data_IF_943308087950
#
_entry.id   IF_943308087950
#
_cell.length_a   1.000
_cell.length_b   1.000
_cell.length_c   1.000
_cell.angle_alpha   90.00
_cell.angle_beta   90.00
_cell.angle_gamma   90.00
#
_symmetry.space_group_name_H-M   'P 1'
#
loop_
_entity.id
_entity.type
_entity.pdbx_description
1 polymer ?
#
# COMPACT_ATOMS: atom_id res chain seq x y z
N UNK A 1 19.05 46.61 1.59
CA UNK A 1 17.94 46.92 0.57
C UNK A 1 17.91 45.71 -0.66
N UNK A 2 18.65 44.84 -0.82
CA UNK A 2 19.35 43.90 -1.74
C UNK A 2 18.22 42.66 -0.66
N UNK A 3 18.49 42.39 0.41
CA UNK A 3 18.27 40.60 0.75
C UNK A 3 16.51 40.92 0.72
N UNK A 4 15.78 41.86 1.12
CA UNK A 4 14.51 42.03 1.41
C UNK A 4 13.68 42.53 -0.09
N UNK A 5 14.45 42.85 -1.35
CA UNK A 5 13.80 42.72 -2.34
C UNK A 5 14.07 41.52 -2.85
N UNK A 6 15.17 40.68 -2.47
CA UNK A 6 15.49 38.77 -2.78
C UNK A 6 13.87 38.14 -2.31
N UNK A 7 13.65 38.33 -1.07
CA UNK A 7 13.05 37.69 -0.52
C UNK A 7 11.06 38.65 -1.17
N UNK A 8 10.58 39.44 -1.16
CA UNK A 8 9.93 39.61 -1.98
C UNK A 8 9.75 39.17 -3.71
N UNK A 9 10.66 39.22 -4.16
CA UNK A 9 10.68 38.73 -5.51
C UNK A 9 10.35 36.48 -5.47
N UNK A 10 10.77 36.45 -4.30
CA UNK A 10 10.53 34.82 -4.33
C UNK A 10 9.21 34.25 -3.93
N UNK A 11 8.03 35.66 -3.15
CA UNK A 11 6.51 35.43 -2.81
C UNK A 11 5.87 34.68 -3.96
N UNK A 12 5.83 35.19 -5.49
CA UNK A 12 5.01 34.42 -6.29
C UNK A 12 6.02 33.02 -7.03
N UNK A 13 7.01 32.38 -6.51
CA UNK A 13 7.07 31.17 -6.80
C UNK A 13 6.13 29.61 -5.61
N UNK A 14 5.67 30.35 -4.32
CA UNK A 14 5.16 29.24 -3.72
C UNK A 14 3.64 29.14 -4.14
N UNK A 15 3.20 30.29 -4.55
CA UNK A 15 1.83 29.65 -4.96
C UNK A 15 2.02 28.88 -6.52
N UNK A 16 2.83 28.93 -7.24
CA UNK A 16 3.40 28.44 -8.67
C UNK A 16 3.42 26.61 -8.24
N UNK A 17 4.27 26.77 -7.04
CA UNK A 17 4.88 25.05 -6.83
C UNK A 17 3.19 25.04 -6.31
N UNK A 18 2.71 25.43 -5.34
CA UNK A 18 1.22 24.81 -5.04
C UNK A 18 0.35 24.81 -5.83
N UNK A 19 0.16 25.70 -7.01
CA UNK A 19 -0.55 25.13 -8.13
C UNK A 19 -0.15 23.62 -9.48
N UNK A 20 0.66 23.49 -9.28
CA UNK A 20 1.75 22.43 -10.06
C UNK A 20 1.37 21.28 -9.15
N UNK A 21 1.83 20.96 -7.87
CA UNK A 21 1.25 20.47 -6.97
C UNK A 21 -0.10 19.63 -7.02
N UNK A 22 -1.05 20.91 -7.02
CA UNK A 22 -2.96 20.92 -7.16
C UNK A 22 -2.81 20.15 -8.54
N UNK A 23 -2.34 20.90 -9.48
CA UNK A 23 -2.70 20.57 -10.92
C UNK A 23 -2.61 18.76 -10.92
N UNK A 24 -0.84 18.25 -10.33
CA UNK A 24 -0.71 17.09 -10.71
C UNK A 24 -1.59 16.13 -9.74
N UNK A 25 -2.15 16.51 -8.67
CA UNK A 25 -3.07 15.63 -7.93
C UNK A 25 -4.41 15.95 -8.44
N UNK A 26 -4.92 16.68 -9.45
CA UNK A 26 -6.27 16.49 -10.01
C UNK A 26 -5.85 15.78 -11.38
N UNK A 27 -4.41 16.08 -11.97
CA UNK A 27 -4.51 14.68 -12.96
C UNK A 27 -4.32 13.48 -12.55
N UNK A 28 -3.97 13.03 -11.43
CA UNK A 28 -3.42 11.73 -10.63
C UNK A 28 -5.02 11.76 -10.41
N UNK A 29 -5.94 12.16 -9.66
CA UNK A 29 -7.54 12.22 -9.55
C UNK A 29 -8.37 11.47 -11.01
N UNK A 30 -8.20 12.55 -11.85
CA UNK A 30 -8.93 12.09 -13.12
C UNK A 30 -8.37 11.16 -13.74
N UNK A 31 -6.97 10.43 -13.69
CA UNK A 31 -6.49 9.67 -14.21
C UNK A 31 -6.96 8.30 -13.35
N UNK A 32 -6.84 8.27 -12.63
CA UNK A 32 -7.62 6.94 -11.50
C UNK A 32 -9.05 6.91 -11.88
N UNK A 33 -9.51 8.22 -12.19
CA UNK A 33 -11.14 7.79 -12.66
C UNK A 33 -11.45 7.95 -13.40
N UNK A 34 -10.51 7.70 -14.58
CA UNK A 34 -11.05 7.29 -15.86
C UNK A 34 -10.53 5.79 -15.99
N UNK A 35 -9.85 5.36 -15.74
CA UNK A 35 -9.19 4.09 -15.55
C UNK A 35 -10.47 3.55 -15.03
N UNK A 36 -11.13 3.91 -14.27
CA UNK A 36 -12.02 3.02 -13.49
C UNK A 36 -13.32 2.48 -14.35
N UNK A 37 -13.40 3.23 -15.08
CA UNK A 37 -14.78 3.38 -16.19
C UNK A 37 -14.73 1.76 -17.03
N UNK A 38 -13.59 1.27 -16.88
CA UNK A 38 -13.58 0.08 -17.93
C UNK A 38 -13.62 -1.38 -17.37
N UNK A 39 -13.52 -1.31 -15.63
CA UNK A 39 -13.33 -2.36 -15.08
C UNK A 39 -14.42 -3.05 -14.14
N UNK A 40 -14.93 -3.68 -13.72
CA UNK A 40 -16.12 -4.13 -12.55
C UNK A 40 -15.12 -4.52 -11.39
N UNK A 41 -14.23 -3.39 -10.72
CA UNK A 41 -13.54 -3.56 -9.94
C UNK A 41 -14.28 -3.64 -8.39
N UNK A 42 -13.76 -3.89 -7.61
CA UNK A 42 -14.52 -4.42 -5.88
C UNK A 42 -14.61 -2.68 -5.51
N UNK A 43 -15.69 -2.78 -4.78
CA UNK A 43 -16.08 -1.47 -3.99
C UNK A 43 -14.72 -1.09 -3.34
N UNK A 44 -14.53 0.22 -3.30
CA UNK A 44 -13.27 1.18 -2.25
C UNK A 44 -13.98 1.03 -0.66
N UNK A 45 -13.47 0.26 0.09
CA UNK A 45 -14.06 0.51 1.28
C UNK A 45 -13.11 1.95 2.22
N UNK A 46 -12.27 1.96 1.23
CA UNK A 46 -11.79 3.43 1.82
C UNK A 46 -10.05 3.41 1.48
N UNK A 47 -8.98 4.70 1.77
CA UNK A 47 -7.64 4.89 1.88
C UNK A 47 -6.51 4.30 2.37
N UNK A 48 -5.93 4.24 2.65
CA UNK A 48 -4.62 3.78 3.18
C UNK A 48 -4.32 4.80 4.71
N UNK A 49 -4.80 5.99 4.36
CA UNK A 49 -4.94 6.63 5.21
C UNK A 49 -5.55 6.83 6.47
N UNK A 50 -6.64 6.30 6.33
CA UNK A 50 -7.95 6.09 7.09
C UNK A 50 -7.74 4.63 7.80
N UNK A 51 -6.86 3.59 7.31
CA UNK A 51 -5.88 2.66 8.13
C UNK A 51 -4.90 3.29 9.18
N UNK A 52 -4.16 4.02 8.45
CA UNK A 52 -2.73 4.49 9.41
C UNK A 52 -3.66 5.53 10.79
N UNK A 53 -4.39 5.75 10.45
CA UNK A 53 -5.38 6.87 12.05
C UNK A 53 -5.93 5.91 12.58
N UNK A 54 -6.22 4.83 12.17
CA UNK A 54 -6.92 3.59 12.72
C UNK A 54 -5.78 2.26 13.08
N UNK A 55 -4.84 2.81 13.29
CA UNK A 55 -3.50 2.19 13.32
C UNK A 55 -3.41 1.06 14.59
N UNK A 56 -3.90 1.56 15.67
CA UNK A 56 -4.27 1.24 16.88
C UNK A 56 -5.63 0.10 16.90
N UNK A 57 -6.04 0.09 15.92
CA UNK A 57 -7.24 -0.85 16.27
C UNK A 57 -7.31 -1.74 14.91
N UNK A 58 -6.13 -1.90 14.08
CA UNK A 58 -6.27 -1.96 12.29
C UNK A 58 -7.26 -3.38 12.41
N UNK A 59 -6.59 -4.40 13.33
CA UNK A 59 -7.62 -5.77 13.29
C UNK A 59 -8.82 -5.74 13.36
N UNK A 60 -9.52 -5.07 14.63
CA UNK A 60 -10.93 -4.68 14.75
C UNK A 60 -11.31 -3.94 13.49
N UNK A 61 -10.88 -3.01 13.30
CA UNK A 61 -11.44 -1.90 11.69
C UNK A 61 -11.68 -2.98 10.40
N UNK A 62 -10.16 -3.91 10.83
CA UNK A 62 -10.29 -4.77 9.32
C UNK A 62 -11.41 -5.78 9.36
N UNK A 63 -11.97 -6.41 10.60
CA UNK A 63 -12.97 -7.38 10.98
C UNK A 63 -13.86 -6.45 11.06
N UNK A 64 -14.57 -5.32 11.38
CA UNK A 64 -15.63 -4.43 10.84
C UNK A 64 -15.75 -4.23 9.36
N UNK A 65 -14.76 -3.95 8.52
CA UNK A 65 -15.15 -4.02 7.13
C UNK A 65 -15.31 -5.38 6.40
N UNK A 66 -14.57 -6.70 6.80
CA UNK A 66 -14.86 -7.71 6.48
C UNK A 66 -16.20 -8.11 6.55
N UNK A 67 -16.63 -7.85 8.01
CA UNK A 67 -18.22 -8.62 8.38
C UNK A 67 -19.28 -8.10 7.49
N UNK A 68 -18.92 -6.62 6.46
CA UNK A 68 -19.82 -6.16 5.96
C UNK A 68 -19.42 -6.46 4.42
N UNK A 69 -18.22 -6.75 4.27
CA UNK A 69 -18.13 -7.02 2.91
C UNK A 69 -16.71 -8.35 3.05
N UNK A 70 -16.79 -9.29 2.31
CA UNK A 70 -15.92 -10.53 1.81
C UNK A 70 -14.49 -9.60 0.84
N UNK A 71 -14.60 -9.14 -0.06
CA UNK A 71 -13.68 -8.43 -0.98
C UNK A 71 -14.14 -7.25 -1.04
N UNK A 72 -12.88 -5.98 -0.38
CA UNK A 72 -12.82 -4.75 -0.74
C UNK A 72 -11.40 -4.76 -1.03
N UNK A 73 -11.54 -2.94 -1.38
CA UNK A 73 -10.66 -1.97 -2.08
C UNK A 73 -9.86 -1.39 -1.43
N UNK A 74 -8.82 -1.13 -0.72
CA UNK A 74 -8.02 0.08 -0.37
C UNK A 74 -7.59 0.56 -1.94
N UNK A 75 -7.26 2.21 -1.46
CA UNK A 75 -6.80 3.09 -2.17
C UNK A 75 -5.52 3.48 -1.19
N UNK A 76 -4.22 2.83 -1.73
CA UNK A 76 -3.13 3.48 -1.51
C UNK A 76 -2.30 4.96 -2.53
N UNK A 77 -1.44 5.26 -1.98
CA UNK A 77 -0.63 6.31 -2.15
C UNK A 77 -0.62 6.56 -4.03
N UNK A 78 0.01 5.32 -4.79
CA UNK A 78 -0.17 4.91 -5.79
C UNK A 78 -0.67 3.88 -6.77
N UNK A 79 -1.35 3.00 -5.97
CA UNK A 79 -1.83 1.59 -6.03
C UNK A 79 -2.63 0.93 -5.19
N UNK A 80 -3.66 0.17 -5.95
CA UNK A 80 -4.48 -0.29 -4.90
C UNK A 80 -4.83 -1.42 -4.73
N UNK A 81 -4.77 -1.79 -3.55
CA UNK A 81 -4.67 -2.86 -2.70
C UNK A 81 -6.00 -3.83 -2.38
N UNK A 82 -6.37 -5.17 -2.67
CA UNK A 82 -7.19 -5.96 -2.55
C UNK A 82 -7.39 -7.05 -1.47
N UNK A 83 -8.17 -6.97 -0.68
CA UNK A 83 -8.34 -7.25 0.56
C UNK A 83 -9.44 -8.72 0.35
N UNK A 84 -8.99 -10.05 0.83
CA UNK A 84 -10.15 -10.69 0.81
C UNK A 84 -10.34 -11.55 2.44
N UNK A 85 -11.84 -11.71 2.54
CA UNK A 85 -11.79 -12.49 3.40
C UNK A 85 -12.76 -14.16 3.17
N UNK A 86 -12.39 -14.04 2.22
CA UNK A 86 -13.20 -15.09 1.19
C UNK A 86 -11.65 -16.73 1.73
N UNK A 87 -12.29 -18.06 2.42
CA UNK A 87 -11.29 -18.81 2.68
C UNK A 87 -10.95 -19.10 0.71
N UNK A 88 -11.58 -19.48 0.61
CA UNK A 88 -11.73 -19.80 -1.30
C UNK A 88 -10.26 -19.56 -1.48
N UNK A 89 -10.56 -17.60 -1.69
CA UNK A 89 -9.06 -17.07 -2.02
C UNK A 89 -8.05 -17.06 -1.10
N UNK A 90 -7.94 -16.91 0.26
CA UNK A 90 -6.84 -17.13 0.82
C UNK A 90 -6.37 -18.41 0.91
N UNK A 91 -7.11 -19.74 0.20
CA UNK A 91 -6.23 -21.10 0.29
C UNK A 91 -5.86 -20.62 -1.61
N UNK A 92 -6.37 -20.53 -2.16
CA UNK A 92 -5.59 -20.14 -3.76
C UNK A 92 -4.23 -19.37 -3.21
N UNK A 93 -4.46 -18.10 -2.98
CA UNK A 93 -3.47 -17.01 -2.49
C UNK A 93 -1.85 -17.88 -2.00
N UNK A 94 -2.43 -18.39 -0.84
CA UNK A 94 -1.53 -18.92 0.59
C UNK A 94 -1.28 -20.43 0.20
N UNK A 95 -1.90 -21.15 -0.34
CA UNK A 95 -1.63 -22.54 -0.59
C UNK A 95 -1.44 -23.36 -2.20
N UNK A 96 -2.51 -22.52 -3.30
CA UNK A 96 -2.41 -23.07 -4.60
C UNK A 96 -1.49 -22.47 -5.09
N UNK A 97 -1.38 -21.25 -5.32
CA UNK A 97 -0.85 -20.44 -5.88
C UNK A 97 0.24 -19.06 -5.43
N UNK A 98 0.70 -19.47 -4.63
CA UNK A 98 1.97 -18.54 -3.51
C UNK A 98 2.74 -17.43 -4.67
N UNK A 99 3.28 -19.15 -5.49
CA UNK A 99 4.53 -17.99 -6.09
C UNK A 99 3.93 -16.92 -7.16
N UNK A 100 2.75 -16.89 -7.57
CA UNK A 100 2.16 -15.54 -8.23
C UNK A 100 1.83 -14.08 -7.08
N UNK A 101 1.67 -14.81 -5.84
CA UNK A 101 1.43 -13.79 -5.02
C UNK A 101 2.84 -13.21 -4.03
N UNK A 102 4.03 -13.24 -4.51
CA UNK A 102 4.80 -12.56 -3.74
C UNK A 102 4.83 -11.69 -2.91
N UNK A 103 5.13 -10.95 -1.76
CA UNK A 103 4.88 -9.81 -1.11
C UNK A 103 5.89 -8.41 -2.14
N UNK A 104 6.65 -8.94 -3.62
CA UNK A 104 6.86 -8.22 -3.96
C UNK A 104 7.90 -7.31 -3.96
N UNK A 105 8.28 -6.14 -4.99
CA UNK A 105 9.68 -4.96 -4.47
C UNK A 105 9.18 -4.17 -3.82
N UNK A 106 7.91 -3.57 -3.69
CA UNK A 106 7.52 -2.48 -2.87
C UNK A 106 7.59 -2.59 -1.53
N UNK A 107 6.92 -4.05 -1.01
CA UNK A 107 7.39 -4.54 0.44
C UNK A 107 8.50 -4.60 0.57
N UNK A 108 9.26 -5.19 0.09
CA UNK A 108 10.81 -5.14 0.27
C UNK A 108 11.40 -3.94 0.40
N UNK A 109 11.32 -2.85 -0.44
CA UNK A 109 11.55 -2.00 -0.41
C UNK A 109 11.46 -0.96 0.52
N UNK A 110 10.31 -1.14 1.17
CA UNK A 110 9.43 -0.66 2.44
C UNK A 110 9.94 -1.33 3.56
N UNK A 111 10.03 -2.33 3.73
CA UNK A 111 10.54 -3.38 4.94
C UNK A 111 11.96 -3.45 5.22
N UNK A 112 12.75 -3.51 3.94
CA UNK A 112 14.29 -3.91 4.34
C UNK A 112 15.19 -2.20 4.84
N UNK A 113 14.85 -1.65 5.03
CA UNK A 113 15.18 -0.26 5.32
C UNK A 113 14.94 0.05 6.87
N UNK A 114 13.69 -0.63 6.94
CA UNK A 114 13.49 -0.76 8.74
C UNK A 114 13.46 -2.15 9.76
N UNK A 115 13.59 -3.29 8.58
CA UNK A 115 13.77 -5.05 8.92
C UNK A 115 14.94 -5.40 8.83
N UNK A 116 15.58 -4.95 7.85
CA UNK A 116 16.85 -5.67 7.26
C UNK A 116 16.55 -6.67 6.10
N UNK A 117 17.56 -7.23 5.59
CA UNK A 117 16.80 -9.14 4.37
C UNK A 117 16.34 -9.55 5.72
N UNK A 118 15.42 -9.52 6.64
CA UNK A 118 14.93 -10.06 7.87
C UNK A 118 13.76 -11.30 6.81
N UNK A 119 13.26 -12.37 7.57
CA UNK A 119 12.23 -13.27 7.67
C UNK A 119 10.55 -12.42 6.92
N UNK A 120 10.42 -11.27 7.59
CA UNK A 120 9.84 -10.57 6.57
C UNK A 120 9.68 -9.96 5.05
N UNK A 121 11.08 -9.62 5.10
CA UNK A 121 11.18 -8.98 3.47
C UNK A 121 11.66 -10.17 2.29
N UNK A 122 12.50 -11.12 3.08
CA UNK A 122 12.50 -12.36 2.06
C UNK A 122 11.36 -12.52 1.61
N UNK A 123 10.96 -13.62 0.40
CA UNK A 123 9.80 -14.45 -0.63
C UNK A 123 10.47 -15.28 -1.02
N UNK A 124 9.50 -16.64 -1.21
CA UNK A 124 9.88 -17.50 -2.05
C UNK A 124 10.50 -18.64 -1.55
N UNK A 125 11.58 -19.18 -2.14
CA UNK A 125 12.46 -20.28 -1.78
C UNK A 125 13.37 -19.83 -0.49
N UNK A 126 13.78 -18.57 -0.70
CA UNK A 126 14.52 -18.30 0.52
C UNK A 126 13.82 -18.29 2.17
N UNK A 127 12.46 -18.00 1.97
CA UNK A 127 11.78 -18.22 3.72
C UNK A 127 11.66 -19.29 4.15
N UNK A 128 11.62 -20.34 2.58
CA UNK A 128 11.18 -21.98 2.88
C UNK A 128 12.47 -22.47 3.72
N UNK A 129 13.71 -22.04 2.96
CA UNK A 129 14.62 -22.41 3.81
C UNK A 129 14.84 -22.15 5.21
N UNK A 130 14.50 -20.70 5.26
CA UNK A 130 15.05 -20.02 7.16
C UNK A 130 13.43 -21.01 7.46
N UNK A 131 12.38 -21.22 7.40
CA UNK A 131 11.48 -22.02 7.73
C UNK A 131 12.31 -23.49 8.13
N UNK A 132 12.42 -24.50 7.28
CA UNK A 132 13.29 -25.31 7.30
C UNK A 132 14.44 -25.53 8.46
N UNK A 133 15.24 -24.14 8.49
CA UNK A 133 16.33 -24.19 9.54
C UNK A 133 15.98 -24.07 10.82
N UNK A 134 15.21 -23.10 11.04
CA UNK A 134 14.48 -22.92 12.33
C UNK A 134 13.69 -23.78 12.92
N UNK A 135 13.20 -24.62 12.05
CA UNK A 135 12.23 -25.95 12.79
C UNK A 135 13.49 -26.93 13.11
N UNK A 136 14.21 -26.97 12.53
CA UNK A 136 15.47 -27.78 12.45
C UNK A 136 16.42 -27.37 13.85
N UNK A 137 16.64 -26.58 14.00
CA UNK A 137 17.69 -25.48 15.49
C UNK A 137 16.61 -25.88 16.79
N UNK A 138 15.66 -26.20 16.82
CA UNK A 138 13.97 -26.25 18.04
C UNK A 138 13.77 -27.68 18.74
N UNK A 139 15.38 -27.79 18.46
CA UNK A 139 15.55 -28.95 19.00
C UNK A 139 16.97 -29.57 20.15
#
# INVERSE_FOLDING_TARGET
MEFIDFLFAMKPLFPILIAIGLAGFIIKIHGIRNFDKKRKYHPVAGTVLHELFNFHRLLEYSTDITSKRKIYRLLSFNRSEVYTSDPANIEHILATNFSNYGKGWYHHSVLEDLLGDGIFTIDGEKWRHQQAINSQLSY
#
